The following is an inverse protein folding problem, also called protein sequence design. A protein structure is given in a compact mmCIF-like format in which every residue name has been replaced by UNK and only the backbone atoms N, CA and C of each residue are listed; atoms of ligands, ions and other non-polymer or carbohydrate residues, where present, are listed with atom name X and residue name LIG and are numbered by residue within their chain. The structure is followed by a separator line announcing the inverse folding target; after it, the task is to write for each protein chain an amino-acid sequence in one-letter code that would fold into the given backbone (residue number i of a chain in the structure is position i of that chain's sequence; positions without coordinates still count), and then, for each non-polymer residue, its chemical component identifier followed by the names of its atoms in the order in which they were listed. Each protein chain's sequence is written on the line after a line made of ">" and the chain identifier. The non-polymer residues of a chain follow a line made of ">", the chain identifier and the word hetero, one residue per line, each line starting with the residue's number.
data_IF_312854064984
#
_entry.id   IF_312854064984
#
_cell.length_a   1.000
_cell.length_b   1.000
_cell.length_c   1.000
_cell.angle_alpha   90.00
_cell.angle_beta   90.00
_cell.angle_gamma   90.00
#
_symmetry.space_group_name_H-M   'P 1'
#
loop_
_entity.id
_entity.type
_entity.pdbx_description
1 polymer ?
#
# COMPACT_ATOMS: atom_id res chain seq x y z
N UNK A 1 11.87 28.55 -14.14
CA UNK A 1 12.12 29.44 -13.28
C UNK A 1 12.05 28.07 -11.86
N UNK A 2 13.40 27.70 -11.51
CA UNK A 2 13.94 26.77 -11.04
C UNK A 2 13.90 27.24 -9.24
N UNK A 3 13.94 26.95 -8.32
CA UNK A 3 13.81 27.06 -6.59
C UNK A 3 14.42 25.84 -6.09
N UNK A 4 15.92 25.93 -5.93
CA UNK A 4 16.59 24.77 -5.01
C UNK A 4 16.93 25.32 -4.15
N UNK A 5 17.12 25.02 -2.63
CA UNK A 5 17.23 25.37 -1.89
C UNK A 5 18.90 24.40 -1.83
N UNK A 6 19.79 25.28 -1.42
CA UNK A 6 20.90 23.93 -1.18
C UNK A 6 21.04 23.54 0.07
N UNK A 7 21.71 22.66 0.44
CA UNK A 7 22.42 21.80 1.67
C UNK A 7 23.74 21.17 1.39
N UNK A 8 25.14 21.59 1.63
CA UNK A 8 26.74 20.99 1.22
C UNK A 8 26.51 20.35 2.70
N UNK A 9 27.13 19.28 2.68
CA UNK A 9 28.02 18.96 3.57
C UNK A 9 28.93 17.78 3.23
N UNK A 10 30.10 18.03 3.06
CA UNK A 10 31.35 16.96 3.03
C UNK A 10 31.68 16.46 4.20
N UNK A 11 32.10 15.04 4.67
CA UNK A 11 32.97 14.94 5.24
C UNK A 11 33.61 13.16 4.90
N UNK A 12 34.62 12.95 4.64
CA UNK A 12 34.90 11.99 4.15
C UNK A 12 35.61 10.70 5.01
N UNK A 13 35.58 9.46 5.10
CA UNK A 13 35.96 8.28 5.16
C UNK A 13 35.93 7.59 5.42
N UNK A 14 35.96 6.32 4.15
CA UNK A 14 37.33 5.43 3.68
C UNK A 14 36.93 4.34 4.62
N UNK A 15 36.79 2.90 4.68
CA UNK A 15 36.87 1.41 4.63
C UNK A 15 36.69 0.93 3.28
N UNK A 16 38.29 0.25 2.91
CA UNK A 16 38.76 -0.90 2.40
C UNK A 16 38.71 -2.11 2.84
N UNK A 17 37.71 -3.09 2.26
CA UNK A 17 38.70 -4.68 2.42
C UNK A 17 38.20 -5.39 1.23
N UNK A 18 39.41 -5.78 1.32
CA UNK A 18 39.91 -6.68 -0.36
C UNK A 18 38.85 -8.06 -0.26
N UNK A 19 38.55 -8.80 -1.08
CA UNK A 19 38.59 -9.80 -1.44
C UNK A 19 38.70 -10.08 -2.95
N UNK A 20 39.61 -10.61 -3.17
CA UNK A 20 39.94 -12.02 -4.36
C UNK A 20 40.23 -13.00 -4.78
N UNK A 21 39.16 -12.89 -5.73
CA UNK A 21 39.46 -14.41 -7.04
C UNK A 21 38.92 -15.56 -6.22
N UNK A 22 37.93 -16.34 -6.92
CA UNK A 22 37.87 -17.37 -7.64
C UNK A 22 36.96 -17.35 -8.93
N UNK A 23 37.09 -17.58 -9.77
CA UNK A 23 36.20 -17.98 -11.49
C UNK A 23 36.87 -19.59 -11.36
N UNK A 24 34.81 -20.29 -11.50
CA UNK A 24 35.26 -21.53 -11.53
C UNK A 24 33.70 -21.45 -13.11
N UNK A 25 34.38 -21.78 -14.19
CA UNK A 25 33.90 -21.95 -15.44
C UNK A 25 33.01 -23.42 -15.34
N UNK A 26 32.03 -23.38 -15.15
CA UNK A 26 31.14 -24.65 -15.67
C UNK A 26 30.25 -24.44 -16.69
N UNK A 27 30.36 -25.69 -17.44
CA UNK A 27 30.16 -25.78 -18.69
C UNK A 27 28.52 -25.68 -19.02
N UNK A 28 28.08 -25.17 -19.94
CA UNK A 28 26.69 -25.49 -20.80
C UNK A 28 26.48 -26.77 -21.13
N UNK A 29 25.19 -27.78 -21.04
CA UNK A 29 24.93 -28.78 -21.33
C UNK A 29 23.44 -28.24 -22.06
N UNK A 30 23.16 -27.98 -23.21
CA UNK A 30 22.18 -28.21 -24.35
C UNK A 30 21.32 -29.60 -23.99
N UNK A 31 19.89 -29.45 -23.72
CA UNK A 31 19.44 -30.70 -24.32
C UNK A 31 17.91 -30.36 -24.56
N UNK A 32 17.83 -30.10 -26.01
CA UNK A 32 16.39 -30.20 -26.50
C UNK A 32 15.18 -30.94 -26.28
N UNK A 33 14.30 -30.52 -26.88
CA UNK A 33 12.83 -31.27 -27.05
C UNK A 33 12.13 -31.94 -26.04
N UNK A 34 10.53 -31.70 -25.80
CA UNK A 34 9.23 -31.27 -26.87
C UNK A 34 7.79 -30.98 -26.24
N UNK A 35 7.19 -30.26 -27.16
CA UNK A 35 5.83 -30.35 -27.14
C UNK A 35 4.70 -30.31 -26.19
N UNK A 36 4.66 -28.76 -25.80
CA UNK A 36 3.22 -28.24 -26.24
C UNK A 36 2.06 -29.09 -25.40
N UNK A 37 1.23 -27.98 -24.69
CA UNK A 37 -0.28 -27.78 -24.92
C UNK A 37 -1.00 -26.07 -23.82
N UNK A 38 -1.28 -25.23 -25.10
CA UNK A 38 -1.48 -24.41 -24.37
C UNK A 38 -2.95 -25.08 -23.66
N UNK A 39 -3.22 -24.28 -22.15
CA UNK A 39 -4.44 -24.19 -21.89
C UNK A 39 -4.79 -23.14 -21.36
N UNK A 40 -5.43 -22.34 -21.48
CA UNK A 40 -5.53 -20.75 -20.58
C UNK A 40 -7.03 -21.40 -19.96
N UNK A 41 -6.84 -21.37 -18.67
CA UNK A 41 -7.66 -21.39 -17.59
C UNK A 41 -7.70 -19.97 -17.12
N UNK A 42 -8.81 -18.72 -17.83
CA UNK A 42 -8.90 -17.83 -16.89
C UNK A 42 -10.11 -17.46 -15.89
N UNK A 43 -8.88 -18.49 -14.59
CA UNK A 43 -9.88 -18.02 -13.40
C UNK A 43 -9.84 -17.03 -12.65
N UNK A 44 -11.18 -16.51 -13.18
CA UNK A 44 -11.81 -15.34 -11.86
C UNK A 44 -12.22 -15.98 -10.63
N UNK A 45 -11.55 -16.39 -10.18
CA UNK A 45 -12.06 -15.90 -8.49
C UNK A 45 -11.75 -14.58 -7.81
N UNK A 46 -12.89 -14.28 -7.86
CA UNK A 46 -12.95 -12.94 -6.92
C UNK A 46 -11.93 -12.94 -5.59
N UNK A 47 -11.17 -12.47 -5.22
CA UNK A 47 -10.49 -12.95 -4.22
C UNK A 47 -11.44 -11.64 -3.45
N UNK A 48 -11.60 -11.76 -2.09
CA UNK A 48 -12.00 -10.60 -1.26
C UNK A 48 -11.27 -9.14 -0.83
N UNK A 49 -9.83 -9.83 -0.85
CA UNK A 49 -8.74 -9.12 -0.96
C UNK A 49 -8.95 -7.52 -2.14
N UNK A 50 -9.24 -8.36 -3.07
CA UNK A 50 -9.27 -7.80 -4.49
C UNK A 50 -10.56 -6.90 -4.12
N UNK A 51 -11.48 -7.43 -4.11
CA UNK A 51 -12.92 -6.83 -3.89
C UNK A 51 -13.00 -5.47 -2.92
N UNK A 52 -12.49 -5.09 -2.37
CA UNK A 52 -12.89 -4.28 -1.03
C UNK A 52 -11.78 -3.00 -1.96
N UNK A 53 -10.38 -3.31 -2.20
CA UNK A 53 -9.40 -2.37 -2.84
C UNK A 53 -9.80 -1.91 -3.92
N UNK A 54 -10.78 -2.51 -5.07
CA UNK A 54 -11.24 -2.52 -6.24
C UNK A 54 -12.23 -1.36 -6.12
N UNK A 55 -13.25 -1.90 -5.09
CA UNK A 55 -14.95 -1.26 -5.37
C UNK A 55 -14.70 -0.04 -4.96
N UNK A 56 -13.79 0.89 -4.01
CA UNK A 56 -12.98 1.68 -3.43
C UNK A 56 -12.82 2.69 -4.69
N UNK A 57 -12.45 2.13 -5.28
CA UNK A 57 -11.46 3.40 -6.62
C UNK A 57 -12.66 3.37 -8.01
N UNK A 58 -13.96 2.81 -8.07
CA UNK A 58 -14.79 3.52 -8.72
C UNK A 58 -15.71 4.31 -7.93
N UNK A 59 -16.11 5.53 -8.87
CA UNK A 59 -16.52 6.68 -8.82
C UNK A 59 -17.76 6.80 -7.66
N UNK A 60 -18.17 7.59 -6.83
CA UNK A 60 -19.42 7.88 -5.87
C UNK A 60 -20.65 7.65 -7.26
N UNK A 61 -21.57 6.89 -7.58
CA UNK A 61 -23.12 7.11 -7.84
C UNK A 61 -23.66 7.92 -7.16
N UNK A 62 -23.74 9.21 -7.10
CA UNK A 62 -24.84 10.15 -6.48
C UNK A 62 -26.06 9.36 -6.62
N UNK A 63 -26.54 8.76 -5.73
CA UNK A 63 -27.97 7.99 -5.51
C UNK A 63 -28.36 8.96 -4.51
N UNK A 64 -29.14 10.00 -5.22
CA UNK A 64 -30.34 10.30 -4.62
C UNK A 64 -31.50 9.50 -4.70
N UNK A 65 -31.63 9.21 -3.16
CA UNK A 65 -33.19 8.42 -2.88
C UNK A 65 -33.70 9.56 -2.26
N UNK A 66 -34.78 9.78 -3.16
CA UNK A 66 -35.98 10.65 -2.58
C UNK A 66 -37.20 9.52 -3.04
N UNK A 67 -38.24 9.39 -1.80
CA UNK A 67 -39.43 8.37 -1.93
C UNK A 67 -40.75 9.48 -2.50
N UNK A 68 -41.03 9.26 -3.97
CA UNK A 68 -42.36 9.38 -3.95
C UNK A 68 -43.18 8.58 -5.01
N UNK A 69 -43.92 8.69 -3.94
CA UNK A 69 -45.63 7.60 -4.72
C UNK A 69 -45.67 7.56 -5.97
N UNK A 70 -46.21 6.35 -6.48
CA UNK A 70 -46.78 6.20 -7.78
C UNK A 70 -48.30 7.43 -7.77
N UNK A 71 -48.45 8.01 -9.05
CA UNK A 71 -50.16 8.13 -9.68
C UNK A 71 -49.58 8.67 -10.96
N UNK A 72 -50.46 8.19 -11.90
CA UNK A 72 -50.70 7.97 -13.53
C UNK A 72 -51.72 8.86 -13.46
N UNK A 73 -51.68 9.84 -14.72
CA UNK A 73 -52.54 11.01 -15.24
C UNK A 73 -52.60 10.84 -16.10
N UNK A 74 -53.91 10.54 -16.76
CA UNK A 74 -54.40 10.55 -17.91
C UNK A 74 -55.11 11.35 -18.97
N UNK A 75 -53.51 12.47 -19.22
CA UNK A 75 -53.93 13.56 -19.55
C UNK A 75 -52.53 13.64 -20.62
N UNK A 76 -51.26 12.82 -20.46
CA UNK A 76 -50.60 12.80 -21.40
C UNK A 76 -50.55 12.10 -22.73
N UNK A 77 -52.02 11.59 -22.84
CA UNK A 77 -52.74 10.28 -23.67
C UNK A 77 -53.24 11.29 -25.38
N UNK A 78 -53.13 12.93 -24.97
CA UNK A 78 -54.33 13.49 -25.56
C UNK A 78 -53.96 14.29 -26.42
N UNK A 79 -52.04 14.57 -26.93
CA UNK A 79 -51.53 15.22 -27.98
C UNK A 79 -50.68 14.10 -28.72
N UNK A 80 -50.85 13.30 -29.63
CA UNK A 80 -50.01 12.53 -30.70
C UNK A 80 -51.03 12.65 -31.52
N UNK A 81 -50.34 13.43 -32.75
CA UNK A 81 -50.70 13.33 -34.19
C UNK A 81 -49.20 13.81 -34.91
N UNK A 82 -48.92 12.87 -35.71
CA UNK A 82 -48.37 12.80 -37.00
C UNK A 82 -47.88 14.12 -37.39
N UNK A 83 -47.09 14.31 -38.68
CA UNK A 83 -45.84 13.49 -39.07
C UNK A 83 -44.73 14.91 -39.82
N UNK A 84 -44.02 14.59 -40.70
CA UNK A 84 -43.30 13.51 -41.73
C UNK A 84 -41.32 13.77 -41.60
N UNK A 85 -40.79 12.72 -41.98
CA UNK A 85 -39.45 13.02 -41.89
C UNK A 85 -38.99 13.43 -43.69
N UNK A 86 -37.62 13.78 -43.89
CA UNK A 86 -36.77 13.95 -44.99
C UNK A 86 -35.89 13.55 -44.70
N UNK A 87 -34.88 12.07 -45.55
CA UNK A 87 -33.80 12.03 -46.60
C UNK A 87 -32.59 11.97 -45.09
N UNK A 88 -32.49 10.83 -46.03
CA UNK A 88 -31.21 10.05 -45.94
C UNK A 88 -29.67 11.06 -45.93
N UNK A 89 -28.57 10.92 -45.70
CA UNK A 89 -27.04 10.77 -45.67
C UNK A 89 -26.37 9.47 -45.41
N UNK A 90 -25.35 8.82 -45.93
CA UNK A 90 -24.53 8.29 -45.10
C UNK A 90 -24.13 8.48 -44.25
N UNK A 91 -23.88 7.93 -43.36
CA UNK A 91 -22.56 8.44 -41.78
C UNK A 91 -21.62 7.36 -42.42
N UNK A 92 -20.60 7.66 -42.27
CA UNK A 92 -19.15 7.27 -42.27
C UNK A 92 -19.33 6.69 -40.54
N UNK A 93 -18.62 5.27 -41.25
CA UNK A 93 -18.64 4.45 -39.61
C UNK A 93 -17.55 5.38 -39.09
N UNK A 94 -18.22 6.05 -37.46
CA UNK A 94 -17.65 6.62 -36.40
C UNK A 94 -17.05 5.74 -35.84
N UNK A 95 -15.51 5.26 -35.88
CA UNK A 95 -15.25 4.59 -34.45
C UNK A 95 -15.28 4.89 -33.32
N UNK A 96 -16.23 4.54 -32.70
CA UNK A 96 -16.75 4.70 -31.05
C UNK A 96 -15.31 4.66 -30.78
N UNK A 97 -15.25 5.59 -29.83
CA UNK A 97 -14.14 5.28 -28.94
C UNK A 97 -14.06 4.22 -28.03
N UNK A 98 -13.07 3.55 -28.13
CA UNK A 98 -13.09 1.91 -27.56
C UNK A 98 -13.20 2.55 -25.73
N UNK A 99 -14.14 2.51 -24.99
CA UNK A 99 -14.39 2.68 -23.47
C UNK A 99 -13.31 1.46 -23.01
N UNK A 100 -12.07 2.31 -22.93
CA UNK A 100 -10.98 1.47 -22.04
C UNK A 100 -11.56 0.81 -20.76
N UNK A 101 -12.09 -0.13 -20.38
CA UNK A 101 -13.02 -0.11 -19.44
C UNK A 101 -11.99 0.08 -18.26
N UNK A 102 -11.97 0.77 -17.36
CA UNK A 102 -11.39 1.05 -16.30
C UNK A 102 -10.94 -0.10 -15.36
N UNK A 103 -9.33 -0.76 -15.81
CA UNK A 103 -9.23 -1.28 -14.57
C UNK A 103 -9.32 -1.11 -13.50
N UNK A 104 -10.18 -1.07 -12.23
CA UNK A 104 -10.20 -0.97 -10.77
C UNK A 104 -8.84 -1.14 -10.26
N UNK A 105 -8.21 -2.51 -10.27
CA UNK A 105 -6.93 -2.83 -9.82
C UNK A 105 -6.02 -1.44 -10.32
N UNK A 106 -6.33 -1.04 -11.62
CA UNK A 106 -5.31 0.72 -11.71
C UNK A 106 -5.76 1.96 -11.04
N UNK A 107 -6.13 1.54 -9.94
CA UNK A 107 -6.64 3.02 -9.30
C UNK A 107 -5.58 3.76 -8.63
N UNK A 108 -4.33 3.53 -8.43
CA UNK A 108 -3.01 3.44 -8.18
C UNK A 108 -2.62 4.43 -9.16
N UNK A 109 -2.95 4.44 -10.21
CA UNK A 109 -1.89 5.20 -11.26
C UNK A 109 -2.29 6.79 -10.99
N UNK A 110 -3.37 6.78 -10.63
CA UNK A 110 -3.34 8.81 -10.66
C UNK A 110 -2.60 9.14 -9.56
N UNK A 111 -2.11 8.39 -9.15
CA UNK A 111 -0.90 9.02 -7.74
C UNK A 111 0.18 8.89 -8.57
N UNK A 112 0.18 8.11 -9.16
CA UNK A 112 2.05 7.74 -10.00
C UNK A 112 1.84 8.89 -10.73
N UNK A 113 1.11 9.26 -11.77
CA UNK A 113 0.89 9.90 -12.99
C UNK A 113 1.15 11.75 -12.29
N UNK A 114 0.04 11.52 -11.95
CA UNK A 114 -0.15 13.09 -11.26
C UNK A 114 -0.71 13.45 -9.80
N UNK A 115 0.90 12.95 -8.67
CA UNK A 115 0.69 13.02 -7.97
C UNK A 115 0.26 14.61 -6.56
N UNK A 116 0.63 15.27 -7.63
CA UNK A 116 -0.07 16.75 -7.30
C UNK A 116 -1.25 17.44 -7.51
N UNK A 117 -2.27 16.26 -8.42
CA UNK A 117 -3.87 16.72 -8.69
C UNK A 117 -4.10 15.94 -7.01
N UNK A 118 -3.73 14.99 -6.17
CA UNK A 118 -4.03 14.76 -5.19
C UNK A 118 -5.36 14.37 -5.02
N UNK A 119 -5.83 13.98 -5.40
CA UNK A 119 -7.84 14.64 -5.60
C UNK A 119 -8.44 13.68 -4.21
N UNK A 120 -7.97 13.02 -3.78
CA UNK A 120 -8.53 12.03 -2.20
C UNK A 120 -7.80 12.61 -1.23
N UNK A 121 -6.81 13.91 -1.18
CA UNK A 121 -5.56 14.17 -0.31
C UNK A 121 -4.70 13.26 0.34
N UNK A 122 -4.43 11.77 -0.28
CA UNK A 122 -3.65 10.96 0.22
C UNK A 122 -2.32 11.00 0.07
N UNK A 123 -1.75 11.69 -1.14
CA UNK A 123 -0.88 11.79 -1.11
C UNK A 123 0.36 12.81 -0.05
N UNK A 124 1.23 11.76 1.20
CA UNK A 124 1.85 12.41 1.69
C UNK A 124 3.05 12.96 0.86
N UNK A 125 3.74 12.66 0.04
CA UNK A 125 5.11 13.25 -0.77
C UNK A 125 5.50 12.45 -1.95
N UNK A 126 5.93 13.00 -2.76
CA UNK A 126 6.44 12.63 -3.88
C UNK A 126 7.93 13.56 -4.60
N UNK A 127 8.46 12.78 -5.40
CA UNK A 127 9.50 12.97 -6.24
C UNK A 127 9.40 12.79 -7.99
N UNK A 128 10.36 12.92 -8.50
CA UNK A 128 10.78 12.34 -9.95
C UNK A 128 10.35 10.65 -10.19
N UNK A 129 11.07 9.92 -8.71
CA UNK A 129 11.17 8.56 -8.64
C UNK A 129 10.07 7.98 -7.82
N UNK A 130 9.59 8.18 -7.06
CA UNK A 130 8.46 7.68 -6.01
C UNK A 130 7.35 8.90 -5.66
N UNK A 131 6.57 8.06 -5.52
CA UNK A 131 5.22 9.02 -4.63
C UNK A 131 4.96 7.93 -3.61
N UNK A 132 4.53 8.31 -2.19
CA UNK A 132 4.24 7.74 -1.06
C UNK A 132 2.35 8.49 -0.73
N UNK A 133 1.77 7.50 -0.49
CA UNK A 133 0.27 7.79 -0.17
C UNK A 133 0.32 7.14 1.11
N UNK A 134 -1.13 7.44 1.82
CA UNK A 134 -2.00 7.07 2.45
C UNK A 134 -2.32 6.00 2.12
N UNK A 135 -2.75 4.68 2.11
CA UNK A 135 -3.58 3.76 2.57
C UNK A 135 -4.67 3.99 2.66
N UNK A 136 -5.84 4.11 1.11
CA UNK A 136 -7.16 4.16 1.48
C UNK A 136 -8.51 3.57 2.35
N UNK A 137 -7.45 1.98 2.46
CA UNK A 137 -8.17 1.27 3.61
C UNK A 137 -7.25 0.67 4.17
N UNK A 138 -6.84 1.91 5.21
CA UNK A 138 -5.56 1.11 6.45
C UNK A 138 -6.11 0.29 6.71
N UNK A 139 -5.03 -1.11 6.88
CA UNK A 139 -5.05 -2.08 7.54
C UNK A 139 -4.58 -2.17 9.16
N UNK A 140 -3.77 -1.11 9.40
CA UNK A 140 -3.49 -0.56 11.22
C UNK A 140 -3.76 1.02 11.31
N UNK A 141 -3.31 1.24 12.04
CA UNK A 141 -3.34 2.96 12.92
C UNK A 141 -2.48 3.65 12.06
N UNK A 142 -1.59 3.05 11.16
CA UNK A 142 -0.57 3.86 10.33
C UNK A 142 0.03 3.21 9.06
N UNK A 143 -1.06 3.38 7.79
CA UNK A 143 -0.51 2.50 6.61
C UNK A 143 -0.21 3.41 5.39
N UNK A 144 0.94 3.15 5.17
CA UNK A 144 1.57 3.54 4.04
C UNK A 144 1.86 2.71 3.02
N UNK A 145 1.53 3.40 1.28
CA UNK A 145 2.18 2.73 0.03
C UNK A 145 3.37 3.36 -0.80
N UNK A 146 4.54 3.19 -0.70
CA UNK A 146 5.42 3.96 -1.45
C UNK A 146 5.39 2.30 -2.30
N UNK A 147 5.30 3.96 -4.03
CA UNK A 147 5.13 3.45 -4.85
C UNK A 147 5.91 3.75 -5.86
N UNK A 148 6.81 3.12 -7.04
CA UNK A 148 7.64 3.57 -7.66
C UNK A 148 6.95 4.59 -8.90
N UNK A 149 7.62 5.24 -9.57
CA UNK A 149 6.86 6.50 -10.74
C UNK A 149 7.17 5.78 -11.96
N UNK A 150 8.42 5.55 -11.70
CA UNK A 150 8.51 4.89 -13.90
C UNK A 150 7.92 3.69 -14.00
N UNK A 151 7.44 4.02 -15.37
CA UNK A 151 6.85 2.34 -15.99
C UNK A 151 7.46 1.56 -15.80
N UNK A 152 8.58 1.41 -16.41
CA UNK A 152 9.75 0.36 -16.06
C UNK A 152 9.17 -1.12 -14.72
N UNK A 153 9.23 0.08 -13.72
CA UNK A 153 8.74 -0.41 -12.07
C UNK A 153 7.82 -0.79 -11.99
N UNK A 154 6.66 0.14 -12.30
CA UNK A 154 5.37 0.35 -11.33
C UNK A 154 4.48 -1.06 -11.94
N UNK A 155 4.72 -1.56 -12.87
CA UNK A 155 3.55 -2.58 -13.66
C UNK A 155 4.12 -4.23 -13.12
N UNK A 156 5.66 -4.18 -12.65
CA UNK A 156 6.80 -5.02 -12.17
C UNK A 156 5.91 -6.01 -10.72
N UNK A 157 6.16 -7.77 -10.76
CA UNK A 157 5.83 -7.83 -9.17
C UNK A 157 6.72 -7.53 -8.90
N UNK A 158 6.71 -7.28 -7.24
CA UNK A 158 7.39 -6.42 -6.44
C UNK A 158 8.43 -7.58 -5.99
N UNK A 159 8.07 -8.52 -5.18
CA UNK A 159 9.17 -9.45 -5.34
C UNK A 159 10.05 -10.05 -6.50
N UNK A 160 10.04 -10.19 -8.12
CA UNK A 160 10.36 -10.49 -8.70
C UNK A 160 11.36 -9.30 -8.92
N UNK A 161 11.33 -8.15 -9.08
CA UNK A 161 12.21 -6.61 -8.99
C UNK A 161 13.16 -5.93 -7.80
N UNK A 162 12.01 -6.62 -6.70
CA UNK A 162 13.36 -6.16 -5.11
C UNK A 162 14.29 -7.28 -5.51
N UNK A 163 13.75 -8.96 -6.24
CA UNK A 163 14.64 -9.91 -5.49
C UNK A 163 16.13 -9.68 -6.78
N UNK A 164 15.18 -9.20 -8.11
CA UNK A 164 16.29 -9.20 -8.98
C UNK A 164 17.01 -8.08 -9.47
N UNK A 165 16.23 -6.74 -9.21
CA UNK A 165 17.04 -5.54 -9.56
C UNK A 165 17.83 -5.07 -7.95
N UNK A 166 19.11 -5.15 -7.87
CA UNK A 166 19.91 -4.79 -6.74
C UNK A 166 19.88 -3.49 -6.85
N UNK A 167 20.35 -2.33 -7.74
CA UNK A 167 20.00 -0.90 -7.49
C UNK A 167 18.30 -0.63 -7.37
N UNK A 168 17.43 -0.90 -7.78
CA UNK A 168 16.41 -0.51 -7.29
C UNK A 168 16.01 -0.96 -5.99
N UNK A 169 16.60 -1.92 -5.36
CA UNK A 169 16.04 -2.61 -4.36
C UNK A 169 16.79 -1.57 -3.32
N UNK A 170 18.09 -1.22 -3.93
CA UNK A 170 19.08 -0.19 -2.28
C UNK A 170 18.20 1.26 -2.39
N UNK A 171 17.56 1.66 -3.39
CA UNK A 171 16.85 2.75 -3.27
C UNK A 171 15.19 2.39 -2.31
N UNK A 172 14.77 1.53 -2.54
CA UNK A 172 14.00 1.27 -2.10
C UNK A 172 13.93 0.96 -0.58
N UNK A 173 14.70 0.29 -0.22
CA UNK A 173 15.17 0.47 1.34
C UNK A 173 15.43 1.33 1.84
N UNK A 174 16.28 2.24 1.33
CA UNK A 174 16.90 3.79 1.86
C UNK A 174 15.55 4.54 1.87
N UNK A 175 14.36 4.49 1.31
CA UNK A 175 12.75 5.38 1.36
C UNK A 175 12.34 4.70 2.63
N UNK A 176 12.70 3.06 2.60
CA UNK A 176 11.62 2.50 4.11
C UNK A 176 12.22 2.75 4.81
N UNK A 177 13.44 2.99 4.99
CA UNK A 177 14.34 3.53 6.25
C UNK A 177 13.65 4.81 6.85
N UNK A 178 13.51 5.92 6.21
CA UNK A 178 12.75 7.54 6.03
C UNK A 178 11.67 6.62 6.84
N UNK A 179 10.17 5.97 5.35
CA UNK A 179 8.88 5.91 5.82
C UNK A 179 8.72 5.23 7.49
N UNK A 180 9.79 4.54 7.80
CA UNK A 180 9.51 3.92 8.76
C UNK A 180 9.68 5.03 10.02
N UNK A 181 10.63 6.01 10.12
CA UNK A 181 10.54 6.87 10.57
C UNK A 181 9.19 7.80 10.60
N UNK A 182 9.23 8.17 9.71
CA UNK A 182 7.76 9.37 9.24
C UNK A 182 6.61 8.08 9.73
N UNK A 183 6.14 7.03 9.91
CA UNK A 183 5.07 6.05 10.99
C UNK A 183 5.12 6.28 11.85
N UNK A 184 6.48 5.65 12.25
CA UNK A 184 7.12 5.99 14.41
C UNK A 184 6.18 7.12 14.61
N UNK A 185 6.69 8.39 13.71
CA UNK A 185 6.66 9.76 14.44
C UNK A 185 5.03 9.88 14.66
N UNK A 186 4.16 9.49 13.42
CA UNK A 186 2.85 9.33 12.99
C UNK A 186 2.10 8.42 14.39
N UNK A 187 2.88 7.56 14.65
CA UNK A 187 1.96 7.11 15.70
C UNK A 187 2.87 7.27 17.37
N UNK A 188 4.02 7.91 17.38
CA UNK A 188 3.86 8.80 18.35
C UNK A 188 3.08 10.20 18.81
N UNK A 189 2.38 11.06 17.79
CA UNK A 189 1.77 12.05 17.42
C UNK A 189 0.49 11.38 17.84
N UNK A 190 0.17 10.40 17.46
CA UNK A 190 -1.60 9.47 18.01
C UNK A 190 -1.68 8.83 19.41
N UNK A 191 -0.70 8.50 19.76
CA UNK A 191 -0.43 7.96 21.07
C UNK A 191 0.45 8.00 21.96
N UNK A 192 1.39 9.21 21.70
CA UNK A 192 2.38 9.36 22.43
C UNK A 192 1.96 9.97 23.89
N UNK A 193 0.91 10.26 24.03
CA UNK A 193 0.45 11.03 25.09
C UNK A 193 -0.11 10.11 26.37
N UNK A 194 -0.64 8.79 25.45
CA UNK A 194 -1.96 7.82 26.64
C UNK A 194 -0.55 6.81 26.56
N UNK A 195 0.71 6.61 26.06
CA UNK A 195 1.46 5.52 26.37
C UNK A 195 2.92 5.78 27.51
N UNK A 196 3.26 5.26 28.69
CA UNK A 196 3.23 5.14 29.88
C UNK A 196 4.88 4.94 29.66
N UNK A 197 5.11 4.37 28.70
CA UNK A 197 6.80 4.30 28.27
C UNK A 197 7.55 5.45 27.68
N UNK A 198 6.24 6.27 26.78
CA UNK A 198 6.67 7.33 26.11
C UNK A 198 6.54 8.72 27.09
N UNK A 199 5.56 7.87 28.10
CA UNK A 199 5.72 9.92 29.04
C UNK A 199 6.59 10.37 29.09
N UNK A 200 7.79 10.22 29.64
CA UNK A 200 9.36 11.10 29.84
C UNK A 200 9.40 11.68 28.42
N UNK A 201 9.24 11.35 27.26
CA UNK A 201 8.99 12.37 26.29
C UNK A 201 8.24 12.91 26.33
N UNK A 202 6.98 12.79 26.61
CA UNK A 202 6.04 13.38 26.41
C UNK A 202 6.00 14.93 26.89
N UNK A 203 6.30 14.74 28.59
CA UNK A 203 6.51 15.24 29.49
C UNK A 203 8.00 16.63 29.19
N UNK A 204 8.94 16.46 28.63
CA UNK A 204 9.91 17.07 28.54
C UNK A 204 9.70 17.84 27.23
N UNK A 205 8.81 17.43 26.03
CA UNK A 205 8.14 17.54 24.97
C UNK A 205 7.22 18.84 25.21
N UNK A 206 6.55 18.57 25.97
CA UNK A 206 5.44 19.97 26.47
C UNK A 206 6.33 20.80 27.02
N UNK A 207 7.33 20.49 28.39
CA UNK A 207 8.24 21.60 29.26
C UNK A 207 8.19 21.90 27.62
N UNK A 208 9.60 21.95 26.96
CA UNK A 208 9.98 22.86 25.85
C UNK A 208 9.68 23.29 25.28
N UNK A 209 8.09 23.04 24.41
CA UNK A 209 7.22 23.58 23.60
C UNK A 209 6.93 24.64 24.14
N UNK A 210 6.33 24.80 25.78
CA UNK A 210 6.17 25.64 26.34
C UNK A 210 7.11 27.38 26.49
N UNK A 211 8.43 27.35 26.47
CA UNK A 211 9.13 27.92 26.24
C UNK A 211 8.82 29.28 24.97
N UNK A 212 9.55 30.17 25.45
CA UNK A 212 9.09 31.92 25.19
C UNK A 212 10.13 31.39 23.57
N UNK A 213 11.11 30.54 23.46
CA UNK A 213 11.91 30.61 22.22
C UNK A 213 12.28 29.41 22.06
N UNK A 214 10.83 28.18 21.49
CA UNK A 214 11.32 27.08 21.26
C UNK A 214 12.62 26.79 20.53
N UNK A 215 13.38 25.58 20.50
CA UNK A 215 14.26 24.96 19.72
C UNK A 215 13.67 24.54 18.65
N UNK A 216 15.13 24.74 17.44
CA UNK A 216 14.91 23.82 16.10
C UNK A 216 15.18 22.37 16.49
N UNK A 217 14.19 21.93 15.30
CA UNK A 217 13.73 20.71 15.30
C UNK A 217 15.25 19.42 15.52
N UNK A 218 16.49 19.81 15.08
CA UNK A 218 17.20 19.01 15.62
C UNK A 218 17.88 19.58 17.09
N UNK A 219 17.70 20.44 17.47
CA UNK A 219 17.75 20.69 18.86
C UNK A 219 17.36 20.07 19.93
N UNK A 220 15.52 19.90 19.48
CA UNK A 220 15.09 19.31 19.92
C UNK A 220 15.61 17.85 20.10
N UNK A 221 15.60 17.36 19.45
CA UNK A 221 15.57 16.07 18.85
C UNK A 221 16.89 15.81 20.40
N UNK A 222 18.27 16.21 20.47
CA UNK A 222 19.22 16.53 21.02
C UNK A 222 18.40 16.78 22.80
N UNK A 223 18.06 17.17 22.79
CA UNK A 223 17.42 17.99 24.39
C UNK A 223 16.35 16.72 24.91
N UNK A 224 15.37 16.05 23.76
CA UNK A 224 14.50 14.97 24.64
C UNK A 224 15.10 13.75 25.08
N UNK A 225 14.33 13.24 26.26
CA UNK A 225 15.06 12.01 26.85
C UNK A 225 14.40 11.09 25.91
N UNK A 226 14.63 9.53 25.61
CA UNK A 226 14.36 8.33 24.95
C UNK A 226 12.97 8.43 25.67
N UNK A 227 12.07 7.88 24.33
CA UNK A 227 10.85 7.72 24.57
C UNK A 227 10.54 6.34 24.30
N UNK A 228 9.52 6.33 24.01
CA UNK A 228 8.80 4.85 23.74
C UNK A 228 9.64 4.62 22.12
N UNK A 229 9.74 3.21 21.89
CA UNK A 229 10.63 2.90 20.73
C UNK A 229 9.43 2.42 19.72
N UNK A 230 8.64 3.69 19.07
CA UNK A 230 7.84 3.43 18.25
C UNK A 230 8.09 2.87 16.57
N UNK A 231 9.20 2.85 16.62
CA UNK A 231 10.18 2.46 15.29
C UNK A 231 9.62 0.73 15.03
N UNK A 232 10.21 -0.12 16.12
CA UNK A 232 10.32 -1.39 16.34
C UNK A 232 8.66 -1.65 16.08
N UNK A 233 7.97 -0.59 16.24
CA UNK A 233 6.45 -0.86 16.14
C UNK A 233 5.74 -1.19 14.54
N UNK A 234 6.75 -0.46 13.57
CA UNK A 234 7.01 -0.16 11.87
C UNK A 234 6.84 -1.60 11.58
N UNK A 235 6.16 -2.37 10.75
CA UNK A 235 6.58 -3.43 9.94
C UNK A 235 6.77 -2.58 8.02
N UNK A 236 7.57 -3.66 6.99
CA UNK A 236 7.27 -2.87 6.01
C UNK A 236 7.79 -3.96 4.87
N UNK A 237 6.96 -4.07 3.92
CA UNK A 237 7.12 -5.55 3.17
C UNK A 237 5.78 -5.18 1.63
N UNK A 238 6.03 -6.53 1.03
CA UNK A 238 5.28 -6.36 -0.36
C UNK A 238 4.28 -8.26 -0.28
N UNK A 239 3.16 -7.92 -0.72
CA UNK A 239 2.59 -8.93 -0.87
C UNK A 239 3.23 -10.05 -2.12
N UNK A 240 3.23 -11.11 -2.04
CA UNK A 240 3.52 -12.33 -2.61
C UNK A 240 1.85 -12.42 -3.91
N UNK A 241 1.13 -12.01 -3.63
CA UNK A 241 0.46 -11.67 -4.95
C UNK A 241 -0.47 -10.55 -4.61
N UNK A 242 -0.15 -9.58 -5.42
CA UNK A 242 -0.46 -8.06 -4.96
C UNK A 242 -2.17 -7.62 -5.52
N UNK A 243 -2.59 -7.44 -5.05
CA UNK A 243 -4.25 -6.70 -5.08
C UNK A 243 -4.26 -6.01 -6.34
N UNK A 244 -3.41 -4.73 -5.82
CA UNK A 244 -3.62 -4.05 -7.01
C UNK A 244 -2.06 -4.59 -8.01
N UNK A 245 -2.56 -3.51 -9.06
CA UNK A 245 -1.58 -4.07 -10.59
C UNK A 245 -0.60 -3.44 -10.24
N UNK A 246 -0.02 -2.26 -9.79
CA UNK A 246 0.75 -1.27 -9.39
C UNK A 246 1.67 -1.81 -8.48
N UNK A 247 3.19 -1.59 -8.54
CA UNK A 247 3.98 -1.93 -7.70
C UNK A 247 4.07 -0.82 -6.24
N UNK A 248 3.75 -1.69 -5.19
CA UNK A 248 3.69 -0.90 -3.85
C UNK A 248 4.29 -1.81 -2.88
N UNK A 249 4.83 -1.26 -2.10
CA UNK A 249 5.62 -1.55 -0.65
C UNK A 249 4.39 -0.85 0.50
N UNK A 250 4.20 -1.88 1.46
CA UNK A 250 3.57 -1.63 2.80
C UNK A 250 4.52 -1.03 3.48
N UNK A 251 4.14 0.13 4.30
CA UNK A 251 4.77 0.88 5.54
C UNK A 251 4.02 1.11 6.45
N UNK A 252 3.82 0.01 7.26
CA UNK A 252 2.41 0.63 8.07
C UNK A 252 2.70 -0.50 9.83
N UNK A 253 1.83 0.41 10.74
CA UNK A 253 2.14 -0.39 12.39
C UNK A 253 1.52 -1.60 12.54
N UNK A 254 2.34 -2.71 13.17
CA UNK A 254 1.50 -3.94 13.67
C UNK A 254 0.48 -4.36 14.50
N UNK A 255 0.04 -3.05 14.49
CA UNK A 255 -1.15 -3.07 15.73
C UNK A 255 -2.51 -3.73 15.25
N UNK A 256 -2.93 -3.99 13.39
CA UNK A 256 -4.08 -4.22 12.86
C UNK A 256 -5.18 -3.64 13.34
N UNK A 257 -5.50 -2.92 14.39
CA UNK A 257 -6.66 -2.15 14.84
C UNK A 257 -6.80 -1.28 13.47
N UNK A 258 -8.32 -1.45 12.69
CA UNK A 258 -8.60 -0.51 11.92
C UNK A 258 -10.37 -0.96 11.32
N UNK A 259 -11.15 0.17 11.46
CA UNK A 259 -12.23 -0.40 10.82
C UNK A 259 -12.35 -1.30 9.44
N UNK A 260 -11.13 -1.06 8.59
CA UNK A 260 -11.08 -1.45 7.22
C UNK A 260 -10.62 -2.83 7.70
N UNK A 261 -10.14 -3.48 8.55
CA UNK A 261 -9.64 -4.31 9.17
C UNK A 261 -11.18 -5.31 9.01
N UNK A 262 -11.61 -6.05 7.87
CA UNK A 262 -13.24 -6.53 8.23
C UNK A 262 -13.20 -8.37 7.93
N UNK A 263 -12.28 -8.63 7.45
CA UNK A 263 -12.00 -10.28 6.84
C UNK A 263 -10.58 -10.95 7.04
N UNK A 264 -11.02 -12.39 6.87
CA UNK A 264 -9.59 -12.97 7.89
C UNK A 264 -8.50 -12.92 6.48
N UNK A 265 -8.77 -12.73 5.14
CA UNK A 265 -7.91 -12.64 4.43
C UNK A 265 -6.59 -11.27 4.44
N UNK A 266 -7.90 -10.05 4.91
CA UNK A 266 -6.82 -9.03 5.40
C UNK A 266 -5.98 -8.73 6.43
N UNK A 267 -6.28 -9.65 7.61
CA UNK A 267 -5.47 -9.60 8.24
C UNK A 267 -4.26 -10.87 7.93
N UNK A 268 -4.80 -12.48 7.89
CA UNK A 268 -3.63 -13.04 6.76
C UNK A 268 -2.78 -12.60 6.21
N UNK A 269 -3.18 -11.60 5.21
CA UNK A 269 -1.95 -11.18 3.77
C UNK A 269 -0.91 -10.32 4.44
N UNK A 270 -1.37 -9.65 6.07
CA UNK A 270 -0.18 -9.09 6.55
C UNK A 270 0.50 -9.91 7.76
N UNK A 271 -0.23 -10.86 8.10
CA UNK A 271 0.54 -12.10 9.36
C UNK A 271 0.28 -12.84 9.11
N UNK A 272 0.84 -13.59 7.75
CA UNK A 272 1.44 -14.69 7.40
C UNK A 272 2.83 -14.39 6.37
N UNK A 273 3.09 -16.04 5.95
CA UNK A 273 3.99 -15.72 4.80
C UNK A 273 3.46 -15.20 3.21
N UNK A 274 2.38 -15.12 3.80
CA UNK A 274 2.09 -13.92 2.60
C UNK A 274 2.53 -12.63 2.69
N UNK A 275 2.95 -12.27 3.37
CA UNK A 275 3.64 -10.92 3.79
C UNK A 275 5.19 -11.31 3.47
N UNK A 276 5.96 -10.98 2.37
CA UNK A 276 7.31 -11.07 2.59
C UNK A 276 7.96 -9.42 2.96
N UNK A 277 8.46 -9.25 4.25
CA UNK A 277 9.28 -8.13 4.50
C UNK A 277 10.70 -7.19 3.62
N UNK A 278 11.01 -6.32 3.43
CA UNK A 278 11.70 -5.93 2.74
C UNK A 278 13.09 -6.19 3.06
N UNK A 279 13.18 -6.77 4.42
CA UNK A 279 14.70 -7.05 4.94
C UNK A 279 15.13 -8.70 4.81
N UNK A 280 13.72 -9.16 4.05
CA UNK A 280 14.09 -10.66 3.62
C UNK A 280 14.81 -10.71 2.24
N UNK A 281 14.50 -9.59 1.16
CA UNK A 281 15.46 -9.76 0.18
C UNK A 281 16.95 -8.87 -0.18
N UNK A 282 17.34 -9.87 -1.40
CA UNK A 282 16.54 -10.80 -2.23
C UNK A 282 16.81 -12.08 -1.85
N UNK A 283 15.05 -12.82 -2.61
CA UNK A 283 14.65 -13.68 -1.81
C UNK A 283 15.27 -15.11 -2.87
N UNK A 284 15.67 -16.06 -2.32
CA UNK A 284 16.09 -17.57 -3.14
C UNK A 284 14.91 -17.58 -4.19
N UNK A 285 15.61 -18.02 -5.61
CA UNK A 285 14.90 -18.12 -6.17
C UNK A 285 14.40 -19.38 -6.92
N UNK A 286 14.34 -20.59 -5.93
CA UNK A 286 13.36 -21.70 -5.08
C UNK A 286 12.54 -21.01 -4.28
N UNK A 287 12.16 -20.12 -3.84
CA UNK A 287 11.46 -19.82 -2.77
C UNK A 287 10.17 -19.85 -3.55
N UNK A 288 9.11 -20.39 -2.23
CA UNK A 288 7.50 -20.75 -2.88
C UNK A 288 6.80 -19.53 -2.71
N UNK A 289 7.36 -18.67 -1.99
CA UNK A 289 6.73 -17.63 -2.29
C UNK A 289 6.80 -16.41 -3.62
N UNK A 290 7.45 -17.31 -5.38
CA UNK A 290 7.20 -16.45 -6.13
C UNK A 290 6.16 -17.05 -7.01
N UNK A 291 5.37 -18.52 -6.02
CA UNK A 291 4.79 -18.93 -6.73
C UNK A 291 3.70 -19.49 -5.53
N UNK A 292 2.60 -18.37 -5.54
CA UNK A 292 2.09 -18.55 -4.12
C UNK A 292 0.50 -20.08 -4.42
N UNK A 293 0.64 -20.89 -4.14
CA UNK A 293 -0.33 -21.58 -4.47
C UNK A 293 -1.41 -21.39 -4.13
N UNK A 294 -2.60 -22.40 -3.75
CA UNK A 294 -3.81 -21.82 -2.98
C UNK A 294 -3.76 -21.41 -1.94
N UNK A 295 -4.78 -20.54 -1.72
CA UNK A 295 -4.93 -19.78 -0.22
C UNK A 295 -4.51 -20.65 0.82
N UNK A 296 -3.53 -21.25 1.78
CA UNK A 296 -3.67 -22.10 2.63
C UNK A 296 -4.60 -21.95 3.70
N UNK A 297 -5.38 -23.11 4.35
CA UNK A 297 -6.01 -22.63 5.41
C UNK A 297 -5.50 -22.52 6.53
N UNK A 298 -4.71 -21.18 6.95
CA UNK A 298 -3.68 -21.13 7.80
C UNK A 298 -5.04 -20.17 9.07
N UNK A 299 -4.67 -21.05 9.67
CA UNK A 299 -5.14 -20.48 11.43
C UNK A 299 -4.73 -18.60 11.38
N UNK A 300 -5.76 -17.73 12.41
CA UNK A 300 -4.77 -16.41 12.53
C UNK A 300 -4.94 -16.56 14.30
N UNK A 301 -3.40 -16.52 14.06
CA UNK A 301 -3.30 -16.42 15.49
C UNK A 301 -2.84 -14.59 15.54
N UNK A 302 -2.90 -13.92 17.14
CA UNK A 302 -2.63 -12.70 17.60
C UNK A 302 -1.34 -12.36 16.51
N UNK A 303 -1.30 -11.37 16.83
CA UNK A 303 0.37 -10.72 16.33
C UNK A 303 1.12 -10.69 17.58
N UNK A 304 0.59 -10.17 18.48
CA UNK A 304 0.97 -9.95 19.88
C UNK A 304 0.78 -10.81 20.91
N UNK A 305 0.06 -11.73 21.52
CA UNK A 305 -0.10 -12.70 22.15
C UNK A 305 0.29 -14.37 21.92
N UNK A 306 -0.28 -14.50 20.67
CA UNK A 306 0.12 -15.35 19.86
C UNK A 306 -1.26 -16.40 19.94
N UNK A 307 -2.36 -16.38 20.64
CA UNK A 307 -3.73 -16.63 21.02
C UNK A 307 -3.83 -17.04 19.61
N UNK A 308 -4.51 -18.11 19.36
CA UNK A 308 -5.09 -18.72 17.99
C UNK A 308 -6.51 -19.14 18.05
N UNK A 309 -7.08 -18.17 16.87
CA UNK A 309 -8.40 -17.67 16.48
C UNK A 309 -8.82 -18.42 15.72
N UNK A 310 -8.53 -19.71 14.64
CA UNK A 310 -8.60 -20.45 13.66
C UNK A 310 -9.54 -19.75 12.53
N UNK A 311 -10.66 -19.85 12.04
CA UNK A 311 -11.60 -19.49 11.50
C UNK A 311 -12.30 -17.94 11.53
N UNK A 312 -12.35 -18.04 13.43
CA UNK A 312 -13.45 -16.97 13.78
C UNK A 312 -12.92 -15.21 14.00
N UNK A 313 -13.22 -14.85 12.70
CA UNK A 313 -12.74 -13.66 12.35
C UNK A 313 -12.97 -12.70 13.03
N UNK A 314 -14.57 -12.48 13.04
CA UNK A 314 -15.15 -11.49 14.85
C UNK A 314 -14.24 -11.45 15.96
N UNK A 315 -13.93 -12.71 16.48
CA UNK A 315 -13.36 -12.80 17.90
C UNK A 315 -11.66 -12.52 17.60
N UNK A 316 -11.27 -12.59 16.74
CA UNK A 316 -9.72 -11.68 16.80
C UNK A 316 -10.24 -9.97 16.76
N UNK A 317 -11.19 -9.68 15.82
CA UNK A 317 -11.31 -8.34 15.62
C UNK A 317 -11.59 -7.91 17.00
N UNK A 318 -12.29 -8.54 17.75
CA UNK A 318 -13.08 -8.21 19.32
C UNK A 318 -10.98 -7.98 19.78
N UNK A 319 -10.43 -9.18 20.16
CA UNK A 319 -9.62 -8.95 20.77
C UNK A 319 -8.65 -8.48 20.52
N UNK A 320 -8.14 -7.90 18.89
CA UNK A 320 -7.32 -7.19 19.00
C UNK A 320 -7.57 -5.64 19.10
N UNK A 321 -9.25 -5.12 19.48
CA UNK A 321 -9.20 -4.17 20.10
C UNK A 321 -8.87 -4.03 21.53
N UNK A 322 -9.09 -4.81 22.26
CA UNK A 322 -8.30 -5.26 23.79
C UNK A 322 -7.06 -5.27 23.93
N UNK A 323 -6.07 -5.70 22.22
CA UNK A 323 -4.67 -5.72 22.75
C UNK A 323 -4.11 -4.06 21.91
N UNK A 324 -5.00 -3.46 21.01
CA UNK A 324 -4.53 -2.12 21.31
C UNK A 324 -4.80 -1.15 21.91
N UNK A 325 -6.09 -1.61 22.69
CA UNK A 325 -6.28 -0.75 23.80
C UNK A 325 -5.39 -0.64 24.78
N UNK A 326 -4.45 -1.82 25.18
CA UNK A 326 -3.59 -2.21 26.31
C UNK A 326 -2.42 -1.26 25.64
N UNK A 327 -1.98 -1.88 24.13
CA UNK A 327 -0.42 -1.81 23.60
C UNK A 327 -0.60 0.09 23.02
N UNK A 328 -1.46 0.99 23.45
CA UNK A 328 -1.25 2.16 22.89
C UNK A 328 -0.94 3.11 24.33
N UNK A 329 -1.35 2.23 25.55
CA UNK A 329 -0.81 2.87 27.11
C UNK A 329 0.27 2.54 27.56
N UNK A 330 0.62 1.42 26.81
CA UNK A 330 2.12 0.89 27.19
C UNK A 330 2.88 2.06 26.58
#
# INVERSE_FOLDING_TARGET
>A
MFKTLRYNSRCSQAYNFLYTHSFHRVRYIMAEASKGKNDSVHEQRQDPILAEEIEGTSKPEVSNKAFASKRTNAFAELMSAKKPKPSTKPATPSLKPAKRGFDARSGLGVYIEHPEKNPEGLVVEYDDDFVVVNDKFPKASVHLLLIPRNPDYYTQHPLSLLSSNGPFRAEVLKRVVRLKHLAASELRRKYGRCSASDAPYQAALGDLMSQDDPPTPSERDEKLPPGRDWLAEIKAGAHTHPSMNHMHIHVMSRDMHSPCMKHKKHYLSFNSSFFVEVDEFPLDERSDRFHPGEWPSWDMKCWRCGENYQNKFARLKEHLGEEFEAWKKE
#
